data_IF_610054486516
#
_entry.id   IF_610054486516
#
_cell.length_a   1.000
_cell.length_b   1.000
_cell.length_c   1.000
_cell.angle_alpha   90.00
_cell.angle_beta   90.00
_cell.angle_gamma   90.00
#
_symmetry.space_group_name_H-M   'P 1'
#
loop_
_entity.id
_entity.type
_entity.pdbx_description
1 polymer ?
#
# COMPACT_ATOMS: atom_id res chain seq x y z
N UNK A 1 10.82 -15.52 -28.55
CA UNK A 1 11.23 -15.04 -27.21
C UNK A 1 9.74 -15.23 -26.17
N UNK A 2 10.12 -15.76 -24.86
CA UNK A 2 9.12 -16.17 -24.41
C UNK A 2 8.77 -15.03 -23.31
N UNK A 3 7.23 -14.62 -23.18
CA UNK A 3 7.25 -13.16 -22.14
C UNK A 3 7.91 -13.78 -21.16
N UNK A 4 8.24 -12.85 -20.11
CA UNK A 4 7.70 -13.20 -18.70
C UNK A 4 6.41 -12.59 -17.81
N UNK A 5 6.22 -13.61 -17.38
CA UNK A 5 4.78 -13.46 -16.52
C UNK A 5 4.98 -12.74 -16.06
N UNK A 6 3.73 -11.72 -15.86
CA UNK A 6 3.25 -10.65 -14.36
C UNK A 6 2.98 -11.96 -13.13
N UNK A 7 3.26 -11.19 -11.93
CA UNK A 7 3.39 -12.13 -10.66
C UNK A 7 2.73 -10.93 -9.70
N UNK A 8 1.33 -10.98 -9.36
CA UNK A 8 1.08 -9.90 -8.51
C UNK A 8 0.36 -10.46 -7.19
N UNK A 9 0.38 -9.65 -6.17
CA UNK A 9 0.40 -10.12 -4.61
C UNK A 9 -0.88 -8.79 -4.40
N UNK A 10 -1.58 -9.45 -3.18
CA UNK A 10 -2.03 -8.51 -2.80
C UNK A 10 -2.08 -6.60 -2.67
N UNK A 11 -0.77 -6.71 -2.20
CA UNK A 11 -0.74 -5.08 -2.31
C UNK A 11 -0.85 -4.51 -3.66
N UNK A 12 -0.21 -5.36 -4.89
CA UNK A 12 -0.87 -4.79 -6.26
C UNK A 12 -1.99 -4.38 -6.29
N UNK A 13 -2.93 -5.19 -5.83
CA UNK A 13 -4.41 -4.62 -5.71
C UNK A 13 -4.74 -3.94 -4.76
N UNK A 14 -3.77 -3.95 -3.70
CA UNK A 14 -4.24 -2.65 -2.79
C UNK A 14 -4.05 -1.00 -3.87
N UNK A 15 -2.60 -1.12 -4.05
CA UNK A 15 -2.14 0.34 -4.38
C UNK A 15 -3.18 0.62 -5.74
N UNK A 16 -3.51 -0.03 -6.73
CA UNK A 16 -4.33 0.42 -7.62
C UNK A 16 -5.64 1.16 -7.22
N UNK A 17 -6.11 0.14 -6.24
CA UNK A 17 -7.29 0.74 -5.64
C UNK A 17 -7.02 1.90 -5.11
N UNK A 18 -6.04 2.16 -4.04
CA UNK A 18 -5.25 3.39 -3.75
C UNK A 18 -5.42 4.57 -4.58
N UNK A 19 -4.89 4.46 -5.70
CA UNK A 19 -4.62 5.30 -6.80
C UNK A 19 -6.06 5.55 -7.26
N UNK A 20 -6.76 4.81 -7.86
CA UNK A 20 -8.18 4.63 -8.12
C UNK A 20 -8.57 5.88 -7.14
N UNK A 21 -8.81 5.57 -5.63
CA UNK A 21 -9.68 6.62 -5.12
C UNK A 21 -8.92 8.38 -4.90
N UNK A 22 -7.54 8.10 -4.91
CA UNK A 22 -7.18 9.48 -4.93
C UNK A 22 -7.28 10.18 -6.36
N UNK A 23 -7.69 9.45 -7.47
CA UNK A 23 -8.08 10.06 -8.47
C UNK A 23 -9.27 10.46 -8.54
N UNK A 24 -10.61 9.93 -7.63
CA UNK A 24 -11.50 10.11 -7.75
C UNK A 24 -11.82 11.26 -7.18
N UNK A 25 -11.21 11.65 -5.87
CA UNK A 25 -11.13 12.84 -5.41
C UNK A 25 -10.49 14.12 -5.61
N UNK A 26 -10.36 14.32 -7.08
CA UNK A 26 -9.53 15.26 -7.94
C UNK A 26 -8.61 16.25 -7.21
N UNK A 27 -7.67 15.10 -6.71
CA UNK A 27 -6.55 15.64 -6.09
C UNK A 27 -5.72 16.95 -6.35
N UNK A 28 -5.23 18.03 -5.88
CA UNK A 28 -4.44 18.29 -6.94
C UNK A 28 -2.86 17.93 -7.58
N UNK A 29 -2.45 18.19 -8.77
CA UNK A 29 -2.02 17.31 -8.87
C UNK A 29 -0.13 18.29 -9.15
N UNK A 30 -0.35 19.80 -8.59
CA UNK A 30 0.76 20.75 -8.39
C UNK A 30 1.39 20.71 -6.99
N UNK A 31 0.58 20.33 -6.06
CA UNK A 31 0.88 20.14 -4.17
C UNK A 31 2.63 19.56 -4.61
N UNK A 32 3.55 20.58 -3.94
CA UNK A 32 4.82 20.27 -3.41
C UNK A 32 4.94 19.00 -2.51
N UNK A 33 5.61 18.16 -2.53
CA UNK A 33 5.55 17.41 -1.33
C UNK A 33 6.49 17.41 -0.61
N UNK A 34 5.97 17.49 0.64
CA UNK A 34 7.02 18.20 1.92
C UNK A 34 8.06 16.62 2.41
N UNK A 35 7.75 15.94 1.94
CA UNK A 35 8.37 14.84 2.35
C UNK A 35 8.83 13.93 0.79
N UNK A 36 10.18 13.43 1.27
CA UNK A 36 10.19 12.78 -0.49
C UNK A 36 10.90 11.20 0.02
N UNK A 37 10.43 10.50 -0.63
CA UNK A 37 10.97 9.12 -0.18
C UNK A 37 12.36 9.24 -1.09
N UNK A 38 13.65 9.25 -0.33
CA UNK A 38 15.14 9.20 -0.81
C UNK A 38 15.87 7.67 -1.10
N UNK A 39 14.92 6.74 -0.40
CA UNK A 39 15.44 5.58 -0.29
C UNK A 39 14.24 4.50 -0.27
N UNK A 40 14.47 3.08 -0.87
CA UNK A 40 13.37 2.24 -0.48
C UNK A 40 14.58 1.20 -0.43
N UNK A 41 14.54 0.62 0.65
CA UNK A 41 14.89 -0.91 1.40
C UNK A 41 14.27 -1.86 1.42
N UNK A 42 14.67 -2.69 0.42
CA UNK A 42 14.31 -3.98 0.95
C UNK A 42 15.15 -5.42 0.04
N UNK A 43 14.44 -6.18 -0.26
CA UNK A 43 14.84 -7.95 -1.13
C UNK A 43 14.40 -7.88 -1.95
N UNK A 44 15.46 -7.45 -3.21
CA UNK A 44 14.42 -7.77 -4.51
C UNK A 44 15.01 -8.69 -5.82
N UNK A 45 14.02 -9.59 -6.00
CA UNK A 45 14.16 -10.60 -6.91
C UNK A 45 12.89 -10.88 -8.07
N UNK A 46 13.85 -10.24 -9.06
CA UNK A 46 13.05 -10.22 -10.54
C UNK A 46 11.50 -9.09 -10.31
N UNK A 47 11.89 -8.12 -9.63
CA UNK A 47 10.93 -6.97 -9.29
C UNK A 47 11.34 -5.64 -9.58
N UNK A 48 10.80 -5.42 -10.21
CA UNK A 48 10.82 -3.63 -10.97
C UNK A 48 10.26 -2.46 -9.66
N UNK A 49 10.44 -1.55 -9.26
CA UNK A 49 10.49 -0.41 -8.35
C UNK A 49 9.83 0.94 -9.67
N UNK A 50 8.56 0.91 -9.06
CA UNK A 50 8.46 2.37 -9.56
C UNK A 50 7.82 3.31 -8.51
N UNK A 51 8.32 4.43 -8.18
CA UNK A 51 8.12 5.36 -6.91
C UNK A 51 7.21 6.71 -7.98
N UNK A 52 6.12 7.11 -7.15
CA UNK A 52 5.14 7.91 -8.21
C UNK A 52 4.50 9.43 -6.82
N UNK A 53 4.60 10.42 -7.23
CA UNK A 53 4.61 11.59 -6.14
C UNK A 53 2.59 11.82 -6.26
N UNK A 54 2.47 11.27 -5.23
CA UNK A 54 1.07 11.61 -5.17
C UNK A 54 0.83 12.38 -4.15
N UNK A 55 1.17 14.02 -3.73
CA UNK A 55 1.24 14.23 -2.22
C UNK A 55 0.21 15.60 -2.47
N UNK A 56 -0.67 14.98 -1.10
CA UNK A 56 -1.89 16.10 -0.77
C UNK A 56 -1.76 16.61 0.06
N UNK A 57 -2.57 17.94 0.31
CA UNK A 57 -3.06 19.28 1.70
C UNK A 57 -3.21 18.40 2.12
N UNK A 58 -4.33 17.39 2.15
CA UNK A 58 -4.86 17.10 3.44
C UNK A 58 -4.42 15.01 3.86
N UNK A 59 -3.09 15.11 4.41
CA UNK A 59 -2.86 13.57 4.86
C UNK A 59 -3.25 13.40 5.60
N UNK A 60 -4.75 13.80 6.49
CA UNK A 60 -5.59 12.86 6.87
C UNK A 60 -6.57 11.82 5.88
N UNK A 61 -6.89 12.70 4.77
CA UNK A 61 -7.41 12.10 3.97
C UNK A 61 -6.28 11.18 2.83
N UNK A 62 -5.89 11.54 2.53
CA UNK A 62 -4.93 10.28 1.88
C UNK A 62 -4.61 9.19 2.90
N UNK A 63 -4.43 8.99 4.28
CA UNK A 63 -4.47 7.75 5.36
C UNK A 63 -5.46 7.69 5.22
N UNK A 64 -7.02 8.00 5.61
CA UNK A 64 -8.42 7.47 5.50
C UNK A 64 -8.24 6.60 3.89
N UNK A 65 -8.22 7.07 3.02
CA UNK A 65 -8.18 6.89 1.84
C UNK A 65 -7.35 5.05 1.70
N UNK A 66 -5.78 5.70 2.15
CA UNK A 66 -5.41 4.20 2.41
C UNK A 66 -5.94 3.15 2.74
N UNK A 67 -6.28 3.32 4.23
CA UNK A 67 -7.12 2.25 4.67
C UNK A 67 -8.23 1.95 4.36
N UNK A 68 -8.94 2.61 3.77
CA UNK A 68 -10.11 2.09 2.69
C UNK A 68 -9.80 1.26 2.19
N UNK A 69 -8.75 1.30 1.17
CA UNK A 69 -8.42 0.87 0.06
C UNK A 69 -7.34 -0.80 0.38
N UNK A 70 -7.29 -0.79 1.48
CA UNK A 70 -6.20 -1.94 2.44
C UNK A 70 -7.75 -2.37 2.98
N UNK A 71 -8.67 -2.58 3.56
CA UNK A 71 -9.78 -3.04 4.32
C UNK A 71 -10.53 -3.88 3.10
N UNK A 72 -10.53 -2.75 1.76
CA UNK A 72 -11.34 -3.46 0.79
C UNK A 72 -10.66 -4.48 0.38
N UNK A 73 -9.22 -4.69 0.27
CA UNK A 73 -8.58 -5.96 -0.41
C UNK A 73 -8.45 -7.08 0.35
N UNK A 74 -8.06 -6.94 1.60
CA UNK A 74 -8.55 -8.00 2.45
C UNK A 74 -9.20 -8.43 2.79
N UNK A 75 -10.58 -7.80 2.34
CA UNK A 75 -11.72 -8.83 2.56
C UNK A 75 -12.23 -9.86 1.32
N UNK A 76 -10.94 -9.73 0.02
CA UNK A 76 -11.43 -10.79 -0.40
C UNK A 76 -10.82 -11.85 0.08
N UNK A 77 -10.02 -11.74 0.98
CA UNK A 77 -9.12 -13.03 1.62
C UNK A 77 -10.00 -14.01 2.81
N UNK A 78 -9.89 -14.97 2.57
CA UNK A 78 -10.76 -16.31 3.65
C UNK A 78 -10.52 -15.18 5.05
N UNK A 79 -11.56 -15.78 5.92
CA UNK A 79 -11.40 -15.16 6.94
C UNK A 79 -9.85 -15.75 8.32
N UNK A 80 -9.81 -16.74 8.12
CA UNK A 80 -8.76 -16.80 8.89
C UNK A 80 -7.17 -16.16 7.68
N UNK A 81 -6.79 -15.89 6.98
CA UNK A 81 -5.80 -15.00 6.16
C UNK A 81 -6.32 -13.35 6.67
N UNK A 82 -7.94 -13.05 6.55
CA UNK A 82 -7.68 -11.66 7.19
C UNK A 82 -7.40 -11.20 9.00
N UNK A 83 -7.72 -12.61 9.40
CA UNK A 83 -7.14 -12.90 10.90
C UNK A 83 -6.04 -12.29 11.35
N UNK A 84 -5.42 -13.40 10.54
CA UNK A 84 -3.59 -13.45 10.35
C UNK A 84 -3.21 -11.95 10.33
N UNK A 85 -3.36 -11.32 9.18
CA UNK A 85 -2.82 -10.15 8.61
C UNK A 85 -3.16 -8.93 9.86
N UNK A 86 -4.82 -9.19 10.75
CA UNK A 86 -5.06 -8.20 11.56
C UNK A 86 -4.22 -8.48 12.83
N UNK A 87 -3.61 -9.60 13.13
CA UNK A 87 -3.28 -10.01 14.44
C UNK A 87 -1.31 -9.17 14.09
N UNK A 88 -1.12 -9.77 12.54
CA UNK A 88 0.28 -9.44 12.19
C UNK A 88 0.77 -7.68 12.59
N UNK A 89 -0.61 -6.61 11.94
CA UNK A 89 -0.59 -5.58 12.47
C UNK A 89 -1.01 -4.82 13.56
N UNK A 90 -1.70 -5.69 14.35
CA UNK A 90 -2.01 -5.34 15.38
C UNK A 90 -3.62 -4.19 15.09
N UNK A 91 -4.53 -4.77 14.30
CA UNK A 91 -6.04 -3.84 14.34
C UNK A 91 -7.33 -4.99 14.45
N UNK A 92 -8.16 -4.20 14.56
CA UNK A 92 -9.74 -5.08 14.60
C UNK A 92 -9.73 -4.91 13.32
N UNK A 93 -10.34 -5.43 12.28
CA UNK A 93 -10.59 -5.43 11.01
C UNK A 93 -12.19 -4.77 11.01
N UNK A 94 -12.99 -5.65 12.17
CA UNK A 94 -14.21 -4.83 12.30
C UNK A 94 -14.78 -3.51 12.54
N UNK A 95 -13.89 -2.85 12.52
CA UNK A 95 -13.65 -1.33 13.24
C UNK A 95 -12.90 -0.74 12.43
N UNK A 96 -13.43 -0.39 11.37
CA UNK A 96 -12.87 0.71 10.66
C UNK A 96 -12.36 1.81 10.88
N UNK A 97 -12.93 2.45 11.79
CA UNK A 97 -12.42 4.15 12.49
C UNK A 97 -11.59 3.33 13.17
N UNK A 98 -11.49 2.33 14.09
CA UNK A 98 -10.39 2.25 15.16
C UNK A 98 -9.41 1.69 14.14
N UNK A 99 -9.40 0.96 13.51
CA UNK A 99 -8.32 0.53 12.44
C UNK A 99 -7.40 1.91 11.44
N UNK A 100 -8.06 3.26 11.79
CA UNK A 100 -7.49 4.31 11.18
C UNK A 100 -6.91 4.85 11.76
N UNK A 101 -7.38 5.46 13.41
CA UNK A 101 -7.14 5.74 14.36
C UNK A 101 -5.53 4.79 15.14
N UNK A 102 -5.84 3.72 15.05
CA UNK A 102 -4.27 3.16 15.67
C UNK A 102 -3.53 2.72 13.85
N UNK A 103 -3.53 3.00 13.27
CA UNK A 103 -2.49 3.18 12.52
C UNK A 103 -1.39 4.57 12.53
N UNK A 104 -2.68 5.59 12.58
CA UNK A 104 -2.37 6.66 12.39
C UNK A 104 -1.72 7.04 13.64
N UNK A 105 -2.31 6.71 14.61
CA UNK A 105 -1.34 6.82 15.94
C UNK A 105 0.41 6.12 16.05
N UNK A 106 0.60 5.09 15.51
CA UNK A 106 1.60 4.47 15.70
C UNK A 106 2.42 4.99 14.78
N UNK A 107 1.90 5.34 13.73
CA UNK A 107 3.20 6.15 12.64
C UNK A 107 2.95 7.57 13.06
N UNK A 108 1.94 8.69 13.84
CA UNK A 108 2.43 9.66 14.37
C UNK A 108 3.64 9.41 15.54
N UNK A 109 4.27 8.37 16.07
CA UNK A 109 4.65 8.02 17.39
C UNK A 109 6.03 7.57 16.51
N UNK A 110 5.99 7.21 15.07
CA UNK A 110 7.18 6.86 14.25
C UNK A 110 8.05 8.22 14.20
N UNK A 111 6.96 8.78 13.60
CA UNK A 111 7.61 10.25 12.88
C UNK A 111 8.08 11.25 14.08
N UNK A 112 7.30 10.80 15.44
CA UNK A 112 7.68 11.96 16.23
C UNK A 112 9.45 11.40 16.77
N UNK A 113 9.75 10.08 16.69
CA UNK A 113 11.14 9.49 17.40
C UNK A 113 12.53 9.80 16.39
N UNK A 114 11.81 9.50 14.44
CA UNK A 114 12.60 9.02 14.06
C UNK A 114 13.20 11.04 13.35
N UNK A 115 14.53 10.74 12.99
CA UNK A 115 14.84 12.30 12.27
C UNK A 115 14.42 11.86 10.54
N UNK A 116 14.64 13.10 10.31
CA UNK A 116 13.78 13.43 8.59
C UNK A 116 14.60 12.25 7.66
N UNK A 117 16.05 12.16 7.57
CA UNK A 117 16.77 10.72 7.08
C UNK A 117 16.03 9.74 7.10
N UNK A 118 15.75 9.31 8.51
CA UNK A 118 14.97 8.04 8.60
C UNK A 118 13.49 8.16 7.75
N UNK A 119 12.92 9.07 8.17
CA UNK A 119 11.63 9.63 7.38
C UNK A 119 11.38 8.88 6.04
N UNK A 120 12.75 9.50 5.73
CA UNK A 120 13.09 9.51 3.91
C UNK A 120 12.81 8.28 3.49
N UNK A 121 13.05 7.20 4.67
CA UNK A 121 13.69 5.77 3.54
C UNK A 121 12.09 4.85 3.97
N UNK A 122 12.29 4.38 2.97
CA UNK A 122 10.91 3.16 3.35
C UNK A 122 11.74 1.24 3.15
N UNK A 123 11.06 0.77 4.03
CA UNK A 123 11.26 -0.09 4.21
C UNK A 123 10.40 -1.17 3.88
N UNK A 124 10.32 -1.84 2.69
CA UNK A 124 9.40 -2.71 1.64
C UNK A 124 9.23 -4.21 2.22
N UNK A 125 10.29 -4.76 2.95
CA UNK A 125 10.64 -6.06 3.27
C UNK A 125 10.97 -6.77 2.23
N UNK A 126 10.44 -7.63 1.61
CA UNK A 126 10.20 -8.24 0.02
C UNK A 126 9.46 -7.85 -0.80
N UNK A 127 10.26 -8.36 -1.93
CA UNK A 127 9.54 -8.18 -3.47
C UNK A 127 10.55 -8.99 -4.04
N UNK A 128 9.55 -10.22 -4.27
CA UNK A 128 9.92 -11.63 -4.77
C UNK A 128 9.02 -11.72 -5.97
N UNK A 129 9.13 -12.52 -7.38
CA UNK A 129 8.54 -12.77 -8.09
C UNK A 129 9.37 -14.08 -8.45
N UNK A 130 8.96 -14.94 -8.76
CA UNK A 130 9.60 -16.91 -9.07
C UNK A 130 10.10 -16.44 -10.39
N UNK A 131 11.39 -17.65 -10.42
CA UNK A 131 11.89 -17.22 -12.10
C UNK A 131 10.89 -17.73 -12.95
N UNK A 132 11.14 -17.21 -14.14
CA UNK A 132 10.45 -16.74 -15.41
C UNK A 132 9.20 -15.72 -14.88
N UNK A 133 8.82 -15.16 -13.75
CA UNK A 133 7.78 -14.02 -13.98
C UNK A 133 8.37 -12.91 -13.64
N UNK A 134 7.66 -11.80 -13.35
CA UNK A 134 8.91 -10.11 -12.98
C UNK A 134 7.15 -9.86 -11.91
N UNK A 135 7.35 -8.93 -11.45
CA UNK A 135 6.54 -7.40 -10.55
C UNK A 135 6.56 -6.51 -10.49
N UNK A 136 5.77 -5.72 -10.66
CA UNK A 136 6.16 -4.31 -10.75
C UNK A 136 5.36 -3.95 -9.31
N UNK A 137 6.23 -3.52 -8.71
CA UNK A 137 6.16 -2.56 -6.75
C UNK A 137 5.61 -1.16 -6.97
N UNK A 138 4.81 -0.66 -7.30
CA UNK A 138 4.27 0.63 -7.18
C UNK A 138 4.65 1.70 -6.05
N UNK A 139 5.15 2.34 -5.53
CA UNK A 139 5.02 3.15 -4.02
C UNK A 139 4.77 4.39 -4.74
N UNK A 140 3.80 4.84 -3.79
CA UNK A 140 3.55 6.32 -3.89
C UNK A 140 3.92 7.29 -2.59
N UNK A 141 4.42 8.10 -2.82
CA UNK A 141 4.57 9.64 -1.89
C UNK A 141 3.93 10.22 -1.77
N UNK A 142 3.75 9.73 -0.35
CA UNK A 142 2.32 10.68 -0.40
C UNK A 142 2.52 12.03 0.25
N UNK A 143 3.97 12.75 0.52
CA UNK A 143 4.36 13.80 0.69
C UNK A 143 4.21 14.16 2.71
N UNK A 144 3.66 12.64 3.25
CA UNK A 144 3.22 12.84 4.79
C UNK A 144 4.23 11.93 5.25
N UNK A 145 4.78 12.25 6.51
CA UNK A 145 6.04 11.14 7.13
C UNK A 145 4.72 10.19 7.74
N UNK A 146 3.34 10.22 7.77
CA UNK A 146 2.75 9.45 8.66
C UNK A 146 1.84 8.94 7.32
N UNK A 147 1.62 9.42 6.46
CA UNK A 147 0.95 8.56 5.71
C UNK A 147 2.07 7.31 4.80
N UNK A 148 3.12 7.94 4.49
CA UNK A 148 4.08 6.86 3.77
C UNK A 148 4.45 5.99 4.81
N UNK A 149 4.41 6.23 5.98
CA UNK A 149 4.60 4.72 7.37
C UNK A 149 3.37 3.63 7.61
N UNK A 150 1.93 4.33 7.07
CA UNK A 150 0.78 3.58 7.36
C UNK A 150 1.29 2.76 5.22
N UNK A 151 1.92 3.29 4.41
CA UNK A 151 2.23 1.89 3.39
C UNK A 151 3.31 1.72 3.43
N UNK A 152 3.85 1.90 4.41
CA UNK A 152 5.24 0.73 4.80
C UNK A 152 4.62 -0.06 5.45
N UNK A 153 3.91 -0.09 6.56
CA UNK A 153 3.13 -1.01 7.06
C UNK A 153 1.95 -2.21 6.23
N UNK A 154 1.43 -1.40 5.28
CA UNK A 154 0.42 -2.08 4.22
C UNK A 154 1.39 -3.02 3.25
N UNK A 155 2.26 -2.32 2.69
CA UNK A 155 3.24 -2.81 1.50
C UNK A 155 4.02 -3.94 2.34
N UNK A 156 4.44 -4.09 3.52
CA UNK A 156 5.30 -5.19 4.61
C UNK A 156 4.28 -6.43 4.13
N UNK A 157 3.32 -6.07 4.89
CA UNK A 157 1.91 -7.30 5.09
C UNK A 157 1.50 -7.80 3.75
N UNK A 158 1.31 -7.09 2.61
CA UNK A 158 0.56 -7.57 1.95
C UNK A 158 1.39 -7.54 0.63
N UNK A 159 2.62 -7.56 0.07
CA UNK A 159 3.30 -8.07 -0.50
C UNK A 159 3.63 -9.37 -0.88
N UNK A 160 3.69 -9.79 0.77
CA UNK A 160 4.30 -11.29 0.54
C UNK A 160 2.78 -12.41 0.37
N UNK A 161 2.03 -11.50 -0.32
CA UNK A 161 0.67 -12.91 -0.23
C UNK A 161 0.22 -12.26 -1.49
N UNK A 162 0.15 -14.03 -2.68
CA UNK A 162 0.12 -13.87 -3.69
C UNK A 162 -1.68 -14.06 -4.15
N UNK A 163 -1.32 -13.61 -5.22
CA UNK A 163 -3.10 -13.10 -5.59
C UNK A 163 -3.36 -13.86 -7.09
N UNK A 164 -4.01 -14.80 -6.56
CA UNK A 164 -4.63 -15.95 -7.86
C UNK A 164 -5.26 -15.38 -8.88
N UNK A 165 -5.42 -15.78 -10.29
CA UNK A 165 -6.13 -14.85 -11.09
C UNK A 165 -7.70 -14.07 -11.04
N UNK A 166 -8.36 -15.48 -9.73
CA UNK A 166 -9.52 -15.60 -9.93
C UNK A 166 -10.07 -14.24 -8.95
N UNK A 167 -8.93 -14.33 -8.31
CA UNK A 167 -9.50 -12.69 -6.85
C UNK A 167 -9.17 -11.23 -7.81
N UNK A 168 -8.26 -11.42 -8.75
CA UNK A 168 -7.66 -10.16 -9.51
C UNK A 168 -9.09 -9.78 -10.48
N UNK A 169 -9.82 -10.70 -10.65
CA UNK A 169 -10.84 -10.90 -11.20
C UNK A 169 -12.02 -10.34 -10.73
N UNK A 170 -12.23 -10.97 -9.80
CA UNK A 170 -13.16 -10.16 -8.86
C UNK A 170 -13.29 -8.84 -8.50
N UNK A 171 -12.23 -8.65 -8.30
CA UNK A 171 -11.74 -6.92 -7.64
C UNK A 171 -11.62 -5.90 -9.31
N UNK A 172 -11.92 -6.49 -10.07
CA UNK A 172 -11.46 -5.84 -11.28
C UNK A 172 -13.17 -5.93 -11.77
N UNK A 173 -13.81 -6.89 -11.56
CA UNK A 173 -15.21 -6.42 -11.22
C UNK A 173 -15.99 -5.53 -10.77
N UNK A 174 -15.51 -5.76 -9.48
CA UNK A 174 -16.40 -4.86 -8.19
C UNK A 174 -15.80 -2.94 -8.95
N UNK A 175 -14.83 -2.93 -9.41
CA UNK A 175 -14.46 -2.21 -9.58
C UNK A 175 -14.61 -1.25 -11.15
N UNK A 176 -15.40 -2.44 -11.58
CA UNK A 176 -15.99 -1.82 -12.97
C UNK A 176 -17.01 -1.60 -12.18
N UNK A 177 -17.95 -2.55 -11.58
CA UNK A 177 -18.86 -2.13 -11.41
C UNK A 177 -19.52 -0.67 -11.17
N UNK A 178 -18.62 -0.79 -9.80
CA UNK A 178 -18.50 0.45 -9.18
C UNK A 178 -18.13 1.97 -9.71
N UNK A 179 -18.01 1.98 -10.78
CA UNK A 179 -17.45 3.09 -11.41
C UNK A 179 -18.56 3.57 -11.56
#
# INVERSE_FOLDING_TARGET
MAETKEFKTLYNLFIDSYLQKLAQHSIPTNVTCAIHIGEVIGQFKNCALRITNKCMSNSRLSFTLMVESFIEVISLLSEKDRRAIAEEIGIDLDDVPSVVSKLEKNCNAYAEVNNIIDIQKLNIGECSAPPGQHMLLQIVNTGSAEANCGLQTIVKSLNKIYVPPIIENRLXYYXXXXX
#
